data_IF_931151131494
#
_entry.id   IF_931151131494
#
_cell.length_a   1.000
_cell.length_b   1.000
_cell.length_c   1.000
_cell.angle_alpha   90.00
_cell.angle_beta   90.00
_cell.angle_gamma   90.00
#
_symmetry.space_group_name_H-M   'P 1'
#
loop_
_entity.id
_entity.type
_entity.pdbx_description
1 polymer ?
#
# COMPACT_ATOMS: atom_id res chain seq x y z
N UNK A 1 -43.71 -25.63 0.72
CA UNK A 1 -43.52 -24.28 0.06
C UNK A 1 -42.22 -23.45 0.85
N UNK A 2 -40.87 -24.05 0.18
CA UNK A 2 -39.71 -23.37 0.54
C UNK A 2 -39.68 -21.76 0.59
N UNK A 3 -39.38 -21.33 0.93
CA UNK A 3 -38.89 -19.57 1.36
C UNK A 3 -37.70 -19.40 0.58
N UNK A 4 -36.99 -19.13 -0.39
CA UNK A 4 -36.05 -18.61 -1.19
C UNK A 4 -35.66 -16.98 -0.28
N UNK A 5 -34.56 -17.20 0.62
CA UNK A 5 -33.63 -16.34 1.13
C UNK A 5 -33.14 -15.59 0.10
N UNK A 6 -33.40 -14.12 0.10
CA UNK A 6 -32.49 -13.35 -1.02
C UNK A 6 -31.23 -13.37 -0.70
N UNK A 7 -30.14 -13.71 -2.17
CA UNK A 7 -29.17 -13.79 -1.59
C UNK A 7 -28.54 -12.20 -1.78
N UNK A 8 -28.28 -11.72 -0.77
CA UNK A 8 -27.50 -10.43 0.04
C UNK A 8 -26.33 -9.75 -1.44
N UNK A 9 -26.23 -9.35 -2.16
CA UNK A 9 -25.00 -9.10 -3.36
C UNK A 9 -24.25 -8.02 -3.10
N UNK A 10 -24.17 -7.74 -1.56
CA UNK A 10 -22.90 -6.51 -0.86
C UNK A 10 -21.92 -7.39 -0.12
N UNK A 11 -21.20 -8.44 -1.11
CA UNK A 11 -19.99 -8.30 -0.45
C UNK A 11 -18.93 -6.87 -0.76
N UNK A 12 -18.94 -5.87 0.38
CA UNK A 12 -18.04 -5.06 0.35
C UNK A 12 -16.54 -5.93 0.51
N UNK A 13 -15.51 -6.68 -0.29
CA UNK A 13 -14.27 -6.71 -0.41
C UNK A 13 -13.27 -5.88 0.48
N UNK A 14 -13.10 -6.67 1.34
CA UNK A 14 -12.15 -5.39 2.43
C UNK A 14 -10.22 -5.90 1.41
N UNK A 15 -10.64 -4.63 0.92
CA UNK A 15 -9.47 -4.56 0.35
C UNK A 15 -7.99 -4.93 1.70
N UNK A 16 -7.63 -6.09 1.58
CA UNK A 16 -6.52 -6.33 2.41
C UNK A 16 -5.62 -5.46 1.78
N UNK A 17 -4.33 -4.66 2.63
CA UNK A 17 -3.52 -4.38 1.96
C UNK A 17 -1.88 -4.73 2.32
N UNK A 18 -2.31 -5.99 1.03
CA UNK A 18 -1.48 -7.05 1.40
C UNK A 18 -0.64 -6.57 -0.54
N UNK A 19 0.70 -6.56 0.46
CA UNK A 19 1.43 -6.43 -0.53
C UNK A 19 1.74 -7.60 -1.68
N UNK A 20 0.76 -7.61 -2.84
CA UNK A 20 0.37 -8.67 -3.59
C UNK A 20 1.94 -8.72 -3.94
N UNK A 21 2.60 -9.59 -3.34
CA UNK A 21 3.58 -10.25 -4.25
C UNK A 21 2.78 -11.09 -5.64
N UNK A 22 3.09 -11.16 -6.66
CA UNK A 22 2.65 -11.29 -7.93
C UNK A 22 3.56 -12.73 -7.31
N UNK A 23 3.32 -13.90 -7.31
CA UNK A 23 4.06 -14.73 -7.71
C UNK A 23 3.84 -14.67 -9.53
N UNK A 24 5.50 -14.35 -9.60
CA UNK A 24 5.95 -14.31 -10.86
C UNK A 24 5.57 -15.13 -11.97
N UNK A 25 5.85 -14.91 -13.00
CA UNK A 25 5.76 -16.14 -14.27
C UNK A 25 5.87 -17.44 -13.54
N UNK A 26 5.42 -18.57 -14.17
CA UNK A 26 6.29 -20.34 -13.94
C UNK A 26 7.26 -20.19 -13.48
N UNK A 27 8.21 -19.72 -14.39
CA UNK A 27 9.58 -19.55 -14.40
C UNK A 27 9.95 -18.75 -13.03
N UNK A 28 9.38 -18.01 -12.77
CA UNK A 28 10.18 -17.00 -11.66
C UNK A 28 9.64 -17.65 -10.04
N UNK A 29 8.74 -18.67 -10.06
CA UNK A 29 8.21 -19.63 -9.03
C UNK A 29 9.08 -20.08 -8.50
N UNK A 30 9.42 -21.72 -9.96
CA UNK A 30 10.42 -22.50 -9.77
C UNK A 30 11.69 -22.16 -9.18
N UNK A 31 12.02 -20.76 -10.01
CA UNK A 31 13.30 -20.67 -9.81
C UNK A 31 13.78 -19.99 -7.92
N UNK A 32 12.32 -19.34 -7.73
CA UNK A 32 11.94 -19.23 -6.21
C UNK A 32 12.57 -20.52 -5.28
N UNK A 33 11.51 -21.50 -5.86
CA UNK A 33 11.26 -22.92 -5.09
C UNK A 33 13.02 -23.55 -4.75
N UNK A 34 13.00 -23.61 -6.17
CA UNK A 34 15.06 -24.09 -6.02
C UNK A 34 15.64 -23.65 -5.60
N UNK A 35 15.98 -22.14 -5.17
CA UNK A 35 16.93 -21.83 -4.72
C UNK A 35 16.43 -21.46 -2.95
N UNK A 36 15.22 -21.28 -2.51
CA UNK A 36 14.94 -21.36 -1.17
C UNK A 36 15.21 -23.01 -0.96
N UNK A 37 14.90 -24.09 -1.44
CA UNK A 37 15.19 -25.31 -1.33
C UNK A 37 16.61 -25.42 -1.09
N UNK A 38 17.45 -24.94 -1.84
CA UNK A 38 18.97 -25.13 -1.47
C UNK A 38 19.35 -24.28 -0.68
N UNK A 39 18.99 -23.12 -0.11
CA UNK A 39 19.34 -22.19 0.87
C UNK A 39 19.38 -22.51 2.68
N UNK A 40 18.09 -22.97 2.31
CA UNK A 40 17.50 -23.82 3.66
C UNK A 40 18.08 -25.18 3.82
N UNK A 41 18.72 -25.92 3.06
CA UNK A 41 19.25 -27.42 3.68
C UNK A 41 20.59 -26.66 3.97
N UNK A 42 21.61 -25.51 3.14
CA UNK A 42 22.89 -25.23 4.11
C UNK A 42 22.82 -24.59 4.98
N UNK A 43 21.38 -24.34 5.71
CA UNK A 43 21.56 -23.99 7.17
C UNK A 43 22.01 -24.05 8.38
N UNK A 44 22.65 -23.71 9.45
CA UNK A 44 23.01 -24.11 10.33
C UNK A 44 22.08 -23.24 11.48
N UNK A 45 21.47 -24.34 12.00
CA UNK A 45 20.59 -23.57 13.33
C UNK A 45 21.30 -23.70 14.19
N UNK A 46 21.87 -23.08 15.56
CA UNK A 46 22.34 -23.35 16.61
C UNK A 46 21.53 -23.28 17.92
N UNK A 47 20.06 -23.59 17.61
CA UNK A 47 19.54 -23.66 18.97
C UNK A 47 18.68 -22.68 19.01
N UNK A 48 19.33 -21.26 19.01
CA UNK A 48 18.64 -20.22 19.96
C UNK A 48 17.63 -19.44 18.93
N UNK A 49 15.91 -19.77 19.65
CA UNK A 49 14.90 -20.08 18.76
C UNK A 49 14.52 -18.76 17.91
N UNK A 50 15.27 -17.53 18.64
CA UNK A 50 14.95 -16.06 17.68
C UNK A 50 15.91 -15.71 16.34
N UNK A 51 16.73 -16.58 17.19
CA UNK A 51 18.30 -16.09 16.29
C UNK A 51 18.39 -16.81 14.78
N UNK A 52 17.88 -17.91 15.19
CA UNK A 52 17.39 -19.02 13.96
C UNK A 52 16.46 -18.73 12.94
N UNK A 53 15.24 -18.39 13.64
CA UNK A 53 13.97 -17.57 13.11
C UNK A 53 14.18 -16.01 12.13
N UNK A 54 15.27 -15.77 12.83
CA UNK A 54 15.82 -14.14 11.61
C UNK A 54 16.55 -14.65 11.00
N UNK A 55 17.62 -15.53 10.78
CA UNK A 55 18.16 -16.39 9.99
C UNK A 55 17.30 -16.69 8.71
N UNK A 56 16.31 -17.82 9.12
CA UNK A 56 15.21 -18.15 8.48
C UNK A 56 14.73 -16.98 7.50
N UNK A 57 14.13 -16.14 7.96
CA UNK A 57 13.36 -14.56 7.61
C UNK A 57 14.34 -14.11 6.67
N UNK A 58 15.58 -13.69 7.08
CA UNK A 58 16.51 -13.48 5.76
C UNK A 58 17.00 -13.87 4.66
N UNK A 59 16.85 -15.46 5.16
CA UNK A 59 16.80 -16.06 4.06
C UNK A 59 15.82 -16.42 2.95
N UNK A 60 14.07 -16.49 3.46
CA UNK A 60 13.66 -15.77 2.79
C UNK A 60 13.36 -14.77 2.14
N UNK A 61 13.62 -13.52 2.73
CA UNK A 61 13.75 -12.51 2.06
C UNK A 61 14.64 -12.06 1.02
N UNK A 62 16.09 -12.62 1.34
CA UNK A 62 17.04 -12.75 0.02
C UNK A 62 16.98 -13.06 -1.02
N UNK A 63 16.57 -14.66 -0.92
CA UNK A 63 15.66 -15.35 -2.50
C UNK A 63 14.76 -14.42 -2.90
N UNK A 64 13.79 -14.00 -1.82
CA UNK A 64 12.79 -13.14 -2.89
C UNK A 64 12.81 -12.06 -3.44
N UNK A 65 13.95 -11.01 -2.87
CA UNK A 65 14.71 -10.28 -3.49
C UNK A 65 15.38 -10.33 -5.32
N UNK A 66 16.07 -11.80 -4.71
CA UNK A 66 16.69 -11.75 -6.04
C UNK A 66 16.02 -12.67 -7.25
N UNK A 67 14.83 -13.54 -6.79
CA UNK A 67 13.97 -13.98 -7.78
C UNK A 67 12.71 -12.97 -8.04
N UNK A 68 12.35 -12.02 -7.61
CA UNK A 68 11.53 -11.00 -7.41
C UNK A 68 12.01 -9.86 -8.47
N UNK A 69 11.65 -9.75 -9.53
CA UNK A 69 11.81 -7.82 -9.79
C UNK A 69 10.73 -7.24 -8.91
N UNK A 70 11.44 -6.10 -7.90
CA UNK A 70 10.68 -5.35 -6.91
C UNK A 70 10.41 -4.35 -7.91
N UNK A 71 8.79 -4.36 -8.59
CA UNK A 71 8.55 -3.32 -9.36
C UNK A 71 7.95 -2.21 -8.34
N UNK A 72 9.12 -1.14 -7.80
CA UNK A 72 8.61 0.04 -6.90
C UNK A 72 7.32 0.56 -7.72
N UNK A 73 6.56 0.69 -7.06
CA UNK A 73 5.79 1.44 -7.11
C UNK A 73 5.88 2.65 -6.90
N UNK A 74 5.59 3.27 -7.88
CA UNK A 74 5.54 4.56 -8.44
C UNK A 74 5.06 5.90 -7.18
N UNK A 75 6.00 6.55 -6.79
CA UNK A 75 5.01 7.41 -5.78
C UNK A 75 3.77 7.86 -6.51
N UNK A 76 3.18 7.79 -5.69
CA UNK A 76 1.58 8.29 -6.39
C UNK A 76 1.47 9.98 -6.55
N UNK A 77 1.52 10.63 -7.58
CA UNK A 77 1.73 12.08 -7.94
C UNK A 77 0.60 12.74 -6.75
N UNK A 78 1.20 13.67 -5.44
CA UNK A 78 -0.12 14.20 -4.51
C UNK A 78 -0.08 13.68 -2.94
N UNK A 79 1.14 12.57 -3.06
CA UNK A 79 1.64 11.56 -1.42
C UNK A 79 3.17 12.51 -1.26
N UNK A 80 3.39 13.70 -0.88
CA UNK A 80 4.38 14.15 -0.33
C UNK A 80 4.77 13.86 0.92
N UNK A 81 6.23 14.51 1.22
CA UNK A 81 6.92 14.02 2.38
C UNK A 81 5.99 14.27 3.29
N UNK A 82 5.87 15.69 3.60
CA UNK A 82 4.73 15.98 4.50
C UNK A 82 3.29 14.75 5.04
N UNK A 83 2.58 14.42 4.02
CA UNK A 83 1.70 13.35 3.92
C UNK A 83 2.06 12.37 4.61
N UNK A 84 3.25 12.02 4.73
CA UNK A 84 4.16 10.89 5.19
C UNK A 84 4.59 11.17 6.63
N UNK A 85 4.68 12.32 6.90
CA UNK A 85 5.37 12.43 7.97
C UNK A 85 4.00 12.68 9.38
N UNK A 86 2.61 13.29 8.57
CA UNK A 86 1.49 13.25 9.72
C UNK A 86 0.88 12.05 9.76
N UNK A 87 1.12 11.06 8.83
CA UNK A 87 0.62 10.20 8.87
C UNK A 87 1.29 8.82 9.98
N UNK A 88 3.11 9.61 9.91
CA UNK A 88 3.50 8.85 11.24
C UNK A 88 3.62 8.87 12.82
N UNK A 89 3.25 10.72 12.71
CA UNK A 89 3.24 11.07 13.53
C UNK A 89 1.83 10.79 14.24
N UNK A 90 0.75 10.65 13.37
CA UNK A 90 -0.64 10.01 13.66
C UNK A 90 -0.31 8.62 14.57
N UNK A 91 0.37 7.67 13.97
CA UNK A 91 0.96 6.47 14.38
C UNK A 91 1.60 6.54 15.54
N UNK A 92 2.26 7.20 15.86
CA UNK A 92 3.17 7.80 17.03
C UNK A 92 2.04 7.47 17.95
N UNK A 93 1.03 8.99 18.08
CA UNK A 93 0.31 9.61 19.40
C UNK A 93 -0.99 8.02 19.20
N UNK A 94 -1.34 7.48 18.58
CA UNK A 94 -1.69 5.87 18.44
C UNK A 94 -1.38 4.98 19.28
N UNK A 95 -0.25 4.75 18.81
CA UNK A 95 0.58 4.04 19.91
C UNK A 95 0.67 4.56 21.24
N UNK A 96 0.87 5.68 21.61
CA UNK A 96 1.14 6.47 22.80
C UNK A 96 -0.31 6.22 23.86
N UNK A 97 -1.79 6.50 22.78
CA UNK A 97 -2.89 6.47 23.44
C UNK A 97 -3.28 4.94 23.89
N UNK A 98 -2.53 3.92 22.99
CA UNK A 98 -3.00 2.66 23.34
C UNK A 98 -2.18 2.03 24.66
N UNK A 99 -1.07 2.54 24.73
CA UNK A 99 -0.29 2.37 26.03
C UNK A 99 -0.49 3.02 27.15
N UNK A 100 -0.47 4.48 26.98
CA UNK A 100 -0.67 5.26 28.18
C UNK A 100 -2.18 5.24 28.87
N UNK A 101 -3.31 4.60 27.94
CA UNK A 101 -4.32 4.61 28.61
C UNK A 101 -5.26 6.31 28.83
N UNK A 102 -4.49 7.01 29.01
CA UNK A 102 -5.07 8.46 29.33
C UNK A 102 -5.79 9.34 28.84
N UNK A 103 -6.93 10.03 29.39
CA UNK A 103 -7.79 10.67 28.03
C UNK A 103 -6.92 11.77 27.53
N UNK A 104 -5.96 12.29 27.82
CA UNK A 104 -5.02 13.41 27.25
C UNK A 104 -4.10 13.06 25.89
N UNK A 105 -4.00 11.58 26.34
CA UNK A 105 -3.01 11.17 25.29
C UNK A 105 -4.55 10.44 23.64
N UNK A 106 -5.78 10.52 24.16
CA UNK A 106 -6.95 10.33 23.34
C UNK A 106 -7.06 11.18 22.98
N UNK A 107 -7.42 12.51 23.22
CA UNK A 107 -7.15 14.10 22.59
C UNK A 107 -6.15 14.99 21.95
N UNK A 108 -5.05 14.35 22.40
CA UNK A 108 -4.07 14.25 21.39
C UNK A 108 -4.31 13.91 20.29
N UNK A 109 -4.05 12.61 20.04
CA UNK A 109 -4.63 11.88 19.49
C UNK A 109 -5.85 12.18 18.35
N UNK A 110 -6.78 12.74 18.84
CA UNK A 110 -7.86 12.84 17.92
C UNK A 110 -7.86 14.24 17.66
N UNK A 111 -7.48 15.39 18.06
CA UNK A 111 -6.95 16.62 17.43
C UNK A 111 -5.86 16.33 16.48
N UNK A 112 -4.95 15.36 16.83
CA UNK A 112 -4.32 15.24 15.69
C UNK A 112 -4.51 14.39 14.09
N UNK A 113 -5.41 13.50 14.57
CA UNK A 113 -6.18 13.24 13.28
C UNK A 113 -6.80 13.76 12.64
N UNK A 114 -7.76 14.33 13.51
CA UNK A 114 -8.66 15.74 12.58
C UNK A 114 -7.99 16.44 11.64
N UNK A 115 -6.08 16.93 12.27
CA UNK A 115 -5.39 17.91 11.51
C UNK A 115 -5.01 17.42 10.26
N UNK A 116 -4.35 15.42 10.25
CA UNK A 116 -3.86 14.99 9.55
C UNK A 116 -5.33 14.41 8.51
N UNK A 117 -6.65 14.20 8.46
CA UNK A 117 -7.33 14.28 7.66
C UNK A 117 -7.63 15.84 6.96
N UNK A 118 -7.66 16.91 7.50
CA UNK A 118 -7.49 17.86 6.85
C UNK A 118 -6.73 18.52 5.78
N UNK A 119 -5.09 18.29 6.35
CA UNK A 119 -4.00 17.85 5.40
C UNK A 119 -3.93 16.64 3.98
N UNK A 120 -4.32 15.81 4.43
CA UNK A 120 -4.23 15.06 3.35
C UNK A 120 -5.68 15.49 2.13
N UNK A 121 -6.71 15.39 2.36
CA UNK A 121 -8.24 16.13 1.85
C UNK A 121 -7.58 17.21 1.54
N UNK A 122 -6.76 18.28 1.41
CA UNK A 122 -6.22 19.93 0.83
C UNK A 122 -5.32 19.13 -0.18
N UNK A 123 -4.39 18.27 0.49
CA UNK A 123 -3.14 18.21 -0.85
C UNK A 123 -3.97 16.75 -2.08
N UNK A 124 -5.26 16.39 -1.53
CA UNK A 124 -5.66 15.19 -2.29
C UNK A 124 -6.51 16.52 -3.44
N UNK A 125 -7.19 16.96 -2.87
CA UNK A 125 -8.35 18.36 -3.68
C UNK A 125 -6.68 19.05 -4.51
N UNK A 126 -5.78 19.54 -4.13
CA UNK A 126 -5.05 20.14 -4.73
C UNK A 126 -4.61 19.40 -6.13
N UNK A 127 -4.22 18.22 -6.03
CA UNK A 127 -3.52 17.13 -7.04
C UNK A 127 -4.76 16.89 -8.16
N UNK A 128 -5.90 16.92 -7.60
CA UNK A 128 -7.07 16.62 -8.93
C UNK A 128 -7.11 17.72 -9.52
N UNK A 129 -6.92 18.96 -8.93
CA UNK A 129 -7.01 20.41 -9.38
C UNK A 129 -5.93 20.67 -10.40
N UNK A 130 -5.03 20.27 -10.35
CA UNK A 130 -3.67 20.52 -10.87
C UNK A 130 -3.68 18.85 -12.15
N UNK A 131 -4.10 17.93 -12.00
CA UNK A 131 -4.44 16.90 -13.17
C UNK A 131 -5.41 17.48 -14.01
N UNK A 132 -6.68 18.16 -13.34
CA UNK A 132 -7.32 18.66 -14.48
C UNK A 132 -7.24 19.79 -15.29
N UNK A 133 -6.03 20.77 -14.41
CA UNK A 133 -5.74 22.18 -15.45
C UNK A 133 -4.56 21.43 -16.17
N UNK A 134 -3.81 20.01 -15.95
CA UNK A 134 -3.18 19.57 -17.14
C UNK A 134 -3.87 18.97 -18.13
N UNK A 135 -5.39 18.35 -17.63
CA UNK A 135 -5.91 18.29 -19.21
C UNK A 135 -6.47 18.86 -20.35
N UNK A 136 -7.18 20.25 -19.46
CA UNK A 136 -7.29 21.08 -20.02
C UNK A 136 -6.25 21.35 -21.02
N UNK A 137 -4.93 22.11 -20.51
CA UNK A 137 -3.93 22.33 -21.18
C UNK A 137 -3.44 21.62 -22.06
N UNK A 138 -3.40 20.12 -22.22
CA UNK A 138 -3.30 19.58 -23.28
C UNK A 138 -4.22 19.37 -24.62
N UNK A 139 -5.61 19.77 -24.09
CA UNK A 139 -6.87 19.75 -24.89
C UNK A 139 -6.55 21.52 -25.47
N UNK A 140 -5.98 22.63 -25.13
CA UNK A 140 -5.74 23.93 -25.85
C UNK A 140 -4.62 23.62 -26.53
N UNK A 141 -3.67 22.54 -25.94
CA UNK A 141 -2.33 22.93 -27.40
C UNK A 141 -2.47 21.64 -28.60
N UNK A 142 -3.63 20.88 -28.28
CA UNK A 142 -3.92 19.98 -29.57
C UNK A 142 -3.31 19.05 -29.33
N UNK A 143 -3.32 18.26 -27.79
CA UNK A 143 -2.28 17.08 -27.87
C UNK A 143 -3.70 15.97 -27.14
N UNK A 144 -4.25 15.51 -28.69
CA UNK A 144 -5.65 14.82 -28.40
C UNK A 144 -5.58 13.72 -28.01
N UNK A 145 -4.44 12.76 -28.15
CA UNK A 145 -4.04 11.62 -27.33
C UNK A 145 -3.40 12.03 -25.26
N UNK A 146 -3.26 12.78 -25.07
CA UNK A 146 -2.89 13.19 -24.17
C UNK A 146 -3.73 13.46 -23.36
N UNK A 147 -4.66 14.18 -23.59
CA UNK A 147 -6.05 14.96 -22.97
C UNK A 147 -7.12 13.40 -22.94
N UNK A 148 -7.73 12.94 -23.76
CA UNK A 148 -8.37 11.61 -24.10
C UNK A 148 -8.00 10.76 -22.91
N UNK A 149 -7.01 10.25 -22.83
CA UNK A 149 -5.78 9.41 -21.56
C UNK A 149 -6.03 9.95 -20.63
N UNK A 150 -5.68 11.20 -20.40
CA UNK A 150 -6.13 12.24 -18.78
C UNK A 150 -7.32 11.47 -18.49
N UNK A 151 -8.49 12.28 -19.63
CA UNK A 151 -10.16 12.06 -19.10
C UNK A 151 -10.48 10.70 -18.65
N UNK A 152 -9.31 9.31 -19.50
CA UNK A 152 -9.96 7.95 -19.36
C UNK A 152 -9.34 7.87 -18.02
N UNK A 153 -8.29 8.12 -17.44
CA UNK A 153 -7.75 8.35 -16.12
C UNK A 153 -8.67 8.21 -15.11
N UNK A 154 -8.84 9.70 -15.43
CA UNK A 154 -10.10 10.28 -14.10
C UNK A 154 -11.34 9.68 -14.22
N UNK A 155 -11.62 9.22 -15.59
CA UNK A 155 -13.36 8.61 -15.04
C UNK A 155 -13.13 7.34 -14.74
N UNK A 156 -11.94 6.49 -14.90
CA UNK A 156 -11.73 5.37 -14.14
C UNK A 156 -11.52 5.32 -12.66
N UNK A 157 -11.27 6.80 -12.22
CA UNK A 157 -11.16 6.74 -10.57
C UNK A 157 -9.79 5.74 -10.22
N UNK A 158 -10.16 5.85 -8.65
CA UNK A 158 -8.67 5.12 -8.30
C UNK A 158 -9.63 3.35 -8.15
N UNK A 159 -9.58 2.70 -8.86
CA UNK A 159 -9.71 0.77 -9.07
C UNK A 159 -8.84 0.97 -8.09
N UNK A 160 -9.17 0.37 -7.30
CA UNK A 160 -7.92 -0.71 -6.29
C UNK A 160 -8.14 -2.17 -6.83
#
# INVERSE_FOLDING_TARGET
>A
MTQLIPKNKNKTRVSKNITKVSLGTHEEQEKYEKSIDRELKEIQLEGHINEDWEKIKQIISNVAKECNKYVSQKKKNGFDDECQQEIKERSKLRTEMLIKGKIEARNDYEKHSKKVRKVLRTKKRKCTTDKLKEIEENYKNRETRNSYQGVKTERRGYQL
#
